data_IF_235879568598
#
_entry.id   IF_235879568598
#
_cell.length_a   1.000
_cell.length_b   1.000
_cell.length_c   1.000
_cell.angle_alpha   90.00
_cell.angle_beta   90.00
_cell.angle_gamma   90.00
#
_symmetry.space_group_name_H-M   'P 1'
#
loop_
_entity.id
_entity.type
_entity.pdbx_description
1 polymer ?
#
# COMPACT_ATOMS: atom_id res chain seq x y z
N UNK A 1 12.64 -43.64 -39.01
CA UNK A 1 13.13 -43.77 -37.62
C UNK A 1 12.25 -42.05 -37.21
N UNK A 2 11.09 -42.81 -35.95
CA UNK A 2 10.15 -41.51 -35.61
C UNK A 2 11.30 -41.28 -34.41
N UNK A 3 11.73 -39.72 -34.34
CA UNK A 3 11.91 -39.05 -33.14
C UNK A 3 10.98 -39.18 -31.93
N UNK A 4 10.57 -39.68 -31.01
CA UNK A 4 10.07 -39.30 -29.81
C UNK A 4 10.88 -37.61 -29.35
N UNK A 5 9.76 -37.02 -29.27
CA UNK A 5 9.95 -35.66 -28.43
C UNK A 5 9.83 -35.90 -26.95
N UNK A 6 10.29 -36.28 -26.27
CA UNK A 6 10.15 -35.91 -24.74
C UNK A 6 9.80 -34.53 -24.14
N UNK A 7 8.66 -34.98 -23.94
CA UNK A 7 8.30 -33.25 -23.07
C UNK A 7 9.23 -32.76 -21.79
N UNK A 8 9.61 -31.59 -21.99
CA UNK A 8 10.81 -31.07 -21.10
C UNK A 8 9.50 -30.46 -20.27
N UNK A 9 9.39 -30.97 -18.84
CA UNK A 9 9.15 -30.72 -17.58
C UNK A 9 9.89 -29.53 -17.15
N UNK A 10 8.90 -28.46 -17.26
CA UNK A 10 9.33 -27.28 -16.26
C UNK A 10 9.87 -27.38 -15.00
N UNK A 11 10.57 -27.45 -14.38
CA UNK A 11 10.90 -27.17 -12.93
C UNK A 11 9.79 -26.58 -12.68
N UNK A 12 9.51 -27.54 -11.32
CA UNK A 12 8.11 -27.39 -10.45
C UNK A 12 8.61 -25.86 -9.27
N UNK A 13 7.58 -24.91 -9.55
CA UNK A 13 8.13 -24.01 -8.99
C UNK A 13 8.01 -24.11 -7.11
N UNK A 14 9.27 -24.23 -6.38
CA UNK A 14 9.84 -24.45 -5.14
C UNK A 14 7.73 -24.11 -3.96
N UNK A 15 6.97 -24.73 -3.86
CA UNK A 15 6.10 -24.60 -3.42
C UNK A 15 6.58 -23.98 -1.62
N UNK A 16 5.76 -22.31 -1.65
CA UNK A 16 6.09 -21.45 -0.50
C UNK A 16 6.11 -22.04 0.89
N UNK A 17 7.24 -22.12 1.81
CA UNK A 17 6.96 -22.73 2.92
C UNK A 17 6.61 -21.78 4.33
N UNK A 18 5.86 -21.54 4.97
CA UNK A 18 5.09 -21.58 5.67
C UNK A 18 6.26 -20.32 6.76
N UNK A 19 7.16 -21.11 6.77
CA UNK A 19 8.43 -20.02 7.69
C UNK A 19 8.74 -18.96 7.10
N UNK A 20 9.10 -19.05 5.39
CA UNK A 20 9.80 -18.38 4.80
C UNK A 20 9.00 -17.20 4.60
N UNK A 21 7.72 -17.76 4.32
CA UNK A 21 6.68 -16.03 4.22
C UNK A 21 6.52 -15.80 5.73
N UNK A 22 6.55 -16.38 6.78
CA UNK A 22 6.42 -15.50 8.40
C UNK A 22 7.97 -14.63 7.98
N UNK A 23 8.51 -14.92 7.88
CA UNK A 23 9.96 -14.49 7.62
C UNK A 23 10.08 -13.30 6.75
N UNK A 24 9.68 -13.69 5.43
CA UNK A 24 8.86 -11.96 4.78
C UNK A 24 8.05 -11.33 5.89
N UNK A 25 6.97 -11.45 5.95
CA UNK A 25 6.48 -10.53 6.93
C UNK A 25 7.07 -9.67 7.87
N UNK A 26 7.90 -10.56 8.70
CA UNK A 26 8.40 -9.83 9.63
C UNK A 26 9.54 -9.12 9.75
N UNK A 27 10.57 -9.35 8.06
CA UNK A 27 10.97 -8.81 7.59
C UNK A 27 10.94 -7.15 7.01
N UNK A 28 9.60 -7.50 6.38
CA UNK A 28 8.55 -6.06 5.92
C UNK A 28 8.36 -5.09 7.25
N UNK A 29 7.33 -5.81 7.99
CA UNK A 29 7.17 -4.95 9.24
C UNK A 29 8.39 -4.39 9.91
N UNK A 30 9.51 -4.98 10.00
CA UNK A 30 10.79 -4.30 10.72
C UNK A 30 11.49 -2.99 9.78
N UNK A 31 11.05 -3.40 8.13
CA UNK A 31 11.69 -2.37 7.48
C UNK A 31 10.22 -0.96 7.68
N UNK A 32 9.39 -1.17 7.89
CA UNK A 32 8.16 0.00 7.94
C UNK A 32 8.15 0.62 9.01
N UNK A 33 8.67 -0.32 10.18
CA UNK A 33 8.97 0.76 11.54
C UNK A 33 10.19 1.15 11.18
N UNK A 34 11.12 1.06 11.01
CA UNK A 34 12.67 1.44 10.36
C UNK A 34 12.48 3.09 10.50
N UNK A 35 13.14 4.33 11.31
CA UNK A 35 13.01 5.79 11.13
C UNK A 35 13.71 6.11 9.62
N UNK A 36 14.48 5.26 8.59
CA UNK A 36 15.12 5.71 7.91
C UNK A 36 13.81 5.46 6.31
N UNK A 37 12.52 5.34 6.14
CA UNK A 37 11.42 4.83 5.80
C UNK A 37 11.23 5.68 4.69
N UNK A 38 11.35 5.24 3.51
CA UNK A 38 11.20 6.13 2.49
C UNK A 38 10.15 5.86 1.66
N UNK A 39 9.48 6.93 0.60
CA UNK A 39 8.37 6.40 -0.16
C UNK A 39 8.96 5.41 -1.12
N UNK A 40 10.03 5.21 -1.68
CA UNK A 40 10.39 3.92 -2.49
C UNK A 40 10.85 3.17 -1.62
N UNK A 41 10.93 2.44 -0.52
CA UNK A 41 10.95 1.82 0.27
C UNK A 41 8.98 1.49 0.75
N UNK A 42 8.29 1.98 0.76
CA UNK A 42 7.07 2.23 0.54
C UNK A 42 6.23 1.01 -0.46
N UNK A 43 6.72 1.70 -1.75
CA UNK A 43 6.23 1.06 -3.05
C UNK A 43 7.14 -0.47 -3.12
N UNK A 44 8.03 -0.95 -2.93
CA UNK A 44 8.64 -1.95 -2.57
C UNK A 44 8.27 -2.89 -1.36
N UNK A 45 7.50 -2.20 -0.69
CA UNK A 45 6.85 -3.02 0.25
C UNK A 45 5.39 -3.43 -0.10
N UNK A 46 5.02 -2.44 -1.20
CA UNK A 46 2.95 -3.00 -1.32
C UNK A 46 3.39 -4.02 -2.20
N UNK A 47 4.80 -4.25 -3.22
CA UNK A 47 4.99 -5.36 -3.91
C UNK A 47 5.07 -6.09 -3.37
N UNK A 48 6.15 -6.84 -2.25
CA UNK A 48 6.38 -7.68 -1.71
C UNK A 48 5.39 -8.30 -0.52
N UNK A 49 3.88 -7.42 -0.40
CA UNK A 49 3.10 -8.10 0.13
C UNK A 49 2.10 -8.33 -0.93
N UNK A 50 2.40 -7.97 -2.50
CA UNK A 50 1.55 -9.10 -2.98
C UNK A 50 2.08 -10.33 -3.04
N UNK A 51 3.68 -10.72 -3.08
CA UNK A 51 4.14 -11.90 -3.15
C UNK A 51 3.85 -12.71 -2.08
N UNK A 52 4.29 -11.90 -0.58
CA UNK A 52 4.00 -12.50 0.93
C UNK A 52 2.04 -13.25 0.22
N UNK A 53 1.06 -12.09 -0.05
CA UNK A 53 0.06 -12.76 -0.16
C UNK A 53 -0.05 -13.95 -0.87
N UNK A 54 0.47 -14.11 -2.36
CA UNK A 54 0.67 -15.43 -3.25
C UNK A 54 1.50 -16.69 -2.33
N UNK A 55 2.04 -16.21 -1.52
CA UNK A 55 2.68 -17.32 -0.69
C UNK A 55 1.88 -18.12 0.16
N UNK A 56 1.25 -17.00 1.34
CA UNK A 56 -0.21 -17.61 2.00
C UNK A 56 -1.08 -18.15 1.06
N UNK A 57 -1.76 -17.70 0.01
CA UNK A 57 -2.60 -18.25 -0.99
C UNK A 57 -1.98 -19.88 -1.43
N UNK A 58 -0.70 -20.12 -1.56
CA UNK A 58 -0.66 -21.60 -2.11
C UNK A 58 -0.26 -22.82 -0.75
N UNK A 59 0.07 -21.99 0.13
CA UNK A 59 0.33 -22.62 1.48
C UNK A 59 -1.86 -23.41 1.93
N UNK A 60 -2.74 -22.23 1.29
CA UNK A 60 -4.35 -22.37 1.71
C UNK A 60 -4.73 -23.51 1.05
N UNK A 61 -4.25 -23.82 0.33
CA UNK A 61 -4.73 -25.13 -0.64
C UNK A 61 -4.43 -26.38 -0.40
N UNK A 62 -4.11 -26.61 0.83
CA UNK A 62 -3.74 -28.02 1.57
C UNK A 62 -5.22 -27.83 2.69
N UNK A 63 -6.13 -28.76 2.26
CA UNK A 63 -7.68 -28.96 3.33
C UNK A 63 -7.50 -29.38 4.36
N UNK A 64 -7.59 -28.57 5.57
CA UNK A 64 -7.82 -29.25 7.06
C UNK A 64 -9.43 -29.02 7.62
N UNK A 65 -9.85 -30.22 8.11
CA UNK A 65 -10.91 -29.53 8.27
C UNK A 65 -11.82 -29.38 9.73
N UNK A 66 -10.55 -28.54 10.53
CA UNK A 66 -10.66 -27.68 10.99
C UNK A 66 -10.31 -26.24 10.90
N UNK A 67 -10.25 -25.75 9.83
CA UNK A 67 -9.95 -24.11 9.44
C UNK A 67 -11.26 -23.33 9.70
N UNK A 68 -12.20 -24.12 9.16
CA UNK A 68 -13.60 -23.57 8.53
C UNK A 68 -14.30 -21.92 9.36
N UNK A 69 -14.12 -22.79 10.94
CA UNK A 69 -14.85 -21.73 11.56
C UNK A 69 -13.76 -20.43 12.37
N UNK A 70 -12.55 -20.58 12.34
CA UNK A 70 -11.17 -19.91 12.19
C UNK A 70 -10.93 -18.67 11.20
N UNK A 71 -11.76 -19.11 10.05
CA UNK A 71 -11.33 -18.14 9.00
C UNK A 71 -12.77 -17.01 8.72
N UNK A 72 -13.62 -17.38 9.02
CA UNK A 72 -14.75 -16.26 9.29
C UNK A 72 -14.10 -14.64 9.63
N UNK A 73 -13.67 -14.60 10.81
CA UNK A 73 -12.82 -13.56 11.29
C UNK A 73 -11.85 -12.47 9.81
N UNK A 74 -11.17 -13.50 9.60
CA UNK A 74 -10.22 -13.26 8.20
C UNK A 74 -10.52 -12.97 7.26
N UNK A 75 -11.78 -13.59 6.68
CA UNK A 75 -12.55 -12.88 5.42
C UNK A 75 -13.24 -11.65 5.97
N UNK A 76 -13.76 -11.12 7.07
CA UNK A 76 -14.27 -9.80 7.62
C UNK A 76 -13.12 -9.00 7.91
N UNK A 77 -11.63 -9.31 7.83
CA UNK A 77 -10.50 -8.21 7.95
C UNK A 77 -10.00 -8.16 6.65
N UNK A 78 -10.32 -9.06 5.69
CA UNK A 78 -9.74 -8.92 4.36
C UNK A 78 -10.75 -7.98 3.93
N UNK A 79 -11.89 -8.54 3.69
CA UNK A 79 -12.83 -6.89 3.10
C UNK A 79 -12.69 -5.16 3.70
N UNK A 80 -11.77 -5.33 5.34
CA UNK A 80 -11.84 -3.99 5.84
C UNK A 80 -10.64 -3.75 4.97
N UNK A 81 -9.19 -4.59 4.43
CA UNK A 81 -8.11 -4.21 4.14
C UNK A 81 -8.70 -3.64 2.33
N UNK A 82 -9.55 -4.43 1.50
CA UNK A 82 -9.71 -4.35 0.32
C UNK A 82 -10.51 -2.70 0.15
N UNK A 83 -11.25 -2.54 0.97
CA UNK A 83 -11.95 -1.15 1.31
C UNK A 83 -11.00 -0.07 1.54
N UNK A 84 -9.92 -0.26 2.62
CA UNK A 84 -8.56 0.26 1.97
C UNK A 84 -7.33 0.73 0.98
N UNK A 85 -7.64 -0.65 0.73
CA UNK A 85 -6.76 -0.55 -0.83
C UNK A 85 -7.70 0.30 -2.29
N UNK A 86 -8.51 0.12 -1.71
CA UNK A 86 -9.51 0.90 -2.74
C UNK A 86 -9.78 2.62 -3.01
N UNK A 87 -9.67 3.15 -1.31
CA UNK A 87 -9.78 4.35 -0.63
C UNK A 87 -8.70 4.38 -1.10
N UNK A 88 -7.45 4.21 -0.93
CA UNK A 88 -5.94 4.27 -1.10
C UNK A 88 -5.69 4.77 -3.04
N UNK A 89 -6.03 3.93 -3.76
CA UNK A 89 -6.17 3.72 -4.79
C UNK A 89 -6.50 5.32 -5.32
N UNK A 90 -7.85 5.69 -5.02
CA UNK A 90 -8.57 7.15 -5.06
C UNK A 90 -7.91 7.92 -4.92
N UNK A 91 -7.20 8.03 -3.67
CA UNK A 91 -6.22 8.96 -3.03
C UNK A 91 -5.33 9.53 -4.11
N UNK A 92 -4.82 8.21 -4.21
CA UNK A 92 -3.36 8.39 -5.26
C UNK A 92 -3.35 8.94 -5.95
N UNK A 93 -5.02 7.93 -7.31
CA UNK A 93 -5.36 9.19 -8.31
C UNK A 93 -5.41 10.84 -8.17
N UNK A 94 -6.17 11.03 -7.25
CA UNK A 94 -6.56 12.77 -6.85
C UNK A 94 -5.11 12.92 -6.56
N UNK A 95 -4.43 12.59 -5.80
CA UNK A 95 -2.94 13.21 -5.28
C UNK A 95 -2.18 13.41 -6.65
N UNK A 96 -1.56 12.58 -7.71
CA UNK A 96 -1.29 12.65 -8.91
C UNK A 96 -1.96 13.91 -9.86
N UNK A 97 -3.08 13.69 -9.98
CA UNK A 97 -3.83 14.74 -10.47
C UNK A 97 -3.67 16.27 -10.10
N UNK A 98 -3.43 16.56 -8.71
CA UNK A 98 -3.30 17.59 -8.10
C UNK A 98 -1.43 18.22 -8.88
N UNK A 99 -0.72 16.98 -8.40
CA UNK A 99 0.56 17.04 -8.52
C UNK A 99 0.86 17.52 -10.14
N UNK A 100 0.42 17.17 -11.10
CA UNK A 100 0.41 17.59 -12.58
C UNK A 100 -0.54 18.85 -12.72
N UNK A 101 -1.65 19.15 -12.54
CA UNK A 101 -1.97 20.35 -12.70
C UNK A 101 -1.23 21.54 -11.64
N UNK A 102 -0.79 21.31 -10.02
CA UNK A 102 0.84 22.28 -10.01
C UNK A 102 2.20 22.48 -11.08
N UNK A 103 2.07 21.37 -11.43
CA UNK A 103 3.24 21.27 -12.22
C UNK A 103 3.25 22.48 -13.23
N UNK A 104 1.84 22.46 -14.41
CA UNK A 104 0.91 23.27 -14.95
C UNK A 104 1.11 24.43 -14.78
N UNK A 105 0.24 24.80 -13.48
CA UNK A 105 0.61 26.50 -13.07
C UNK A 105 1.85 26.49 -12.92
N UNK A 106 2.85 26.53 -12.28
CA UNK A 106 4.24 26.63 -12.03
C UNK A 106 4.86 27.03 -13.30
N UNK A 107 4.51 25.94 -14.51
CA UNK A 107 5.50 26.28 -15.99
C UNK A 107 4.49 27.68 -16.16
N UNK A 108 3.64 27.36 -16.52
CA UNK A 108 2.20 29.18 -16.42
C UNK A 108 3.10 30.47 -15.56
N UNK A 109 3.68 30.04 -14.81
CA UNK A 109 3.43 31.45 -14.00
C UNK A 109 2.28 31.54 -13.19
N UNK A 110 1.58 30.86 -13.08
CA UNK A 110 0.38 31.07 -12.51
C UNK A 110 0.38 30.71 -10.80
N UNK A 111 0.94 31.30 -10.24
CA UNK A 111 0.94 31.23 -8.63
C UNK A 111 -0.22 31.29 -7.95
N UNK A 112 -1.05 31.99 -8.38
CA UNK A 112 -2.91 32.13 -8.08
C UNK A 112 -3.24 30.32 -7.87
N UNK A 113 -2.67 29.78 -8.67
CA UNK A 113 -3.68 28.03 -9.40
C UNK A 113 -2.39 27.63 -8.40
N UNK A 114 -1.13 27.94 -8.70
CA UNK A 114 -0.19 26.91 -7.80
C UNK A 114 -0.39 26.58 -6.42
N UNK A 115 -0.44 28.17 -5.40
CA UNK A 115 -0.74 27.73 -4.48
C UNK A 115 -1.85 26.89 -3.69
N UNK A 116 -3.68 27.30 -4.88
CA UNK A 116 -4.60 26.59 -4.77
C UNK A 116 -4.51 24.97 -4.61
N UNK A 117 -3.79 24.64 -5.56
CA UNK A 117 -3.35 23.29 -5.64
C UNK A 117 -2.45 22.59 -4.49
N UNK A 118 -2.00 23.32 -4.48
CA UNK A 118 -0.66 22.76 -2.43
C UNK A 118 -2.10 22.81 -1.42
N UNK A 119 -2.44 24.10 -1.48
CA UNK A 119 -3.82 23.75 -0.28
C UNK A 119 -4.42 22.15 -0.67
N UNK A 120 -5.05 22.07 -2.09
CA UNK A 120 -5.71 20.97 -1.99
C UNK A 120 -5.17 19.51 -2.03
N UNK A 121 -3.65 19.65 -2.28
CA UNK A 121 -2.90 18.63 -1.74
C UNK A 121 -3.00 18.28 -0.11
N UNK A 122 -2.66 19.57 0.50
CA UNK A 122 -2.23 19.23 2.62
C UNK A 122 -3.71 18.90 2.44
N UNK A 123 -4.89 19.10 2.34
CA UNK A 123 -6.13 19.00 2.14
C UNK A 123 -6.36 17.56 1.97
N UNK A 124 -5.85 16.96 1.17
CA UNK A 124 -6.20 15.54 0.38
C UNK A 124 -5.29 14.37 1.28
N UNK A 125 -4.22 15.05 1.70
CA UNK A 125 -3.03 14.04 2.66
C UNK A 125 -4.01 13.95 3.90
N UNK A 126 -4.51 15.73 4.49
CA UNK A 126 -5.06 15.54 5.84
C UNK A 126 -6.73 14.26 6.25
N UNK A 127 -7.10 14.60 4.98
CA UNK A 127 -8.00 13.81 4.93
C UNK A 127 -7.78 12.34 4.68
N UNK A 128 -6.95 11.80 4.07
CA UNK A 128 -6.36 10.15 3.72
C UNK A 128 -5.77 9.67 5.64
N UNK A 129 -4.78 11.03 6.19
CA UNK A 129 -4.45 10.35 7.53
C UNK A 129 -5.95 10.24 8.63
N UNK A 130 -6.63 10.63 8.30
CA UNK A 130 -7.95 10.39 9.22
C UNK A 130 -8.60 9.06 9.10
N UNK A 131 -8.58 8.40 7.94
CA UNK A 131 -9.05 7.63 7.47
C UNK A 131 -7.85 6.13 8.37
N UNK A 132 -7.01 6.31 7.83
CA UNK A 132 -5.99 5.30 8.93
C UNK A 132 -6.18 5.75 10.68
N UNK A 133 -6.36 6.54 11.02
CA UNK A 133 -7.07 6.72 12.43
C UNK A 133 -7.91 5.89 13.13
N UNK A 134 -8.99 5.28 12.44
CA UNK A 134 -10.16 4.80 12.79
C UNK A 134 -10.02 3.27 12.73
N UNK A 135 -8.90 2.74 11.86
CA UNK A 135 -9.10 1.40 11.66
C UNK A 135 -8.06 0.46 13.18
N UNK A 136 -7.30 1.31 13.50
CA UNK A 136 -6.06 0.60 14.86
C UNK A 136 -7.12 0.30 16.06
N UNK A 137 -8.27 -0.01 15.97
CA UNK A 137 -9.25 -0.35 17.42
C UNK A 137 -9.86 -1.39 16.88
N UNK A 138 -9.47 -2.60 16.98
CA UNK A 138 -10.22 -3.88 17.44
C UNK A 138 -9.06 -5.10 16.94
N UNK A 139 -8.23 -5.51 17.87
CA UNK A 139 -7.64 -6.64 18.04
C UNK A 139 -8.63 -8.04 18.51
N UNK A 140 -9.02 -8.32 18.05
CA UNK A 140 -10.19 -9.74 18.65
C UNK A 140 -8.84 -10.50 18.63
N UNK A 141 -8.08 -11.27 19.84
CA UNK A 141 -7.32 -12.11 20.39
C UNK A 141 -8.18 -13.65 19.64
N UNK A 142 -7.59 -14.16 18.41
CA UNK A 142 -8.06 -15.00 17.26
C UNK A 142 -7.22 -16.04 18.15
N UNK A 143 -7.90 -17.08 18.73
CA UNK A 143 -7.33 -18.20 19.49
C UNK A 143 -6.17 -18.82 18.46
N UNK A 144 -4.99 -18.81 18.66
CA UNK A 144 -3.69 -19.12 17.98
C UNK A 144 -3.52 -20.55 17.24
N UNK A 145 -4.80 -20.85 16.96
CA UNK A 145 -4.70 -22.82 16.06
C UNK A 145 -4.03 -22.94 14.93
N UNK A 146 -3.89 -21.79 13.89
CA UNK A 146 -3.93 -22.23 12.68
C UNK A 146 -3.03 -20.94 12.51
N UNK A 147 -1.56 -21.52 11.86
CA UNK A 147 -0.43 -20.60 11.47
C UNK A 147 -1.00 -19.77 10.37
N UNK A 148 -1.93 -20.56 8.95
CA UNK A 148 -2.37 -19.58 8.00
C UNK A 148 -3.34 -18.24 8.21
N UNK A 149 -3.97 -18.20 9.52
CA UNK A 149 -4.95 -17.57 10.14
C UNK A 149 -4.04 -16.69 10.53
N UNK A 150 -3.09 -16.69 11.44
CA UNK A 150 -1.98 -16.20 12.40
C UNK A 150 -0.65 -15.10 10.51
N UNK A 151 -0.66 -15.89 10.13
CA UNK A 151 -0.01 -15.38 8.65
C UNK A 151 -0.84 -14.53 7.95
N UNK A 152 -2.04 -14.60 7.68
CA UNK A 152 -2.75 -13.71 6.84
C UNK A 152 -3.05 -12.65 8.03
N UNK A 153 -3.45 -12.47 9.52
CA UNK A 153 -4.17 -11.70 10.45
C UNK A 153 -2.38 -10.40 10.45
N UNK A 154 -1.50 -11.16 10.52
CA UNK A 154 -0.20 -10.25 10.42
C UNK A 154 -0.03 -9.72 9.19
N UNK A 155 0.10 -10.33 8.03
CA UNK A 155 0.04 -9.71 6.68
C UNK A 155 -0.85 -8.62 6.70
N UNK A 156 -2.30 -8.87 6.81
CA UNK A 156 -2.91 -7.60 7.12
C UNK A 156 -2.88 -6.85 7.59
N UNK A 157 -2.44 -6.88 9.33
CA UNK A 157 -1.65 -5.95 9.94
C UNK A 157 -0.04 -5.10 9.41
N UNK A 158 0.47 -5.97 8.59
CA UNK A 158 1.95 -5.09 8.05
C UNK A 158 1.15 -4.46 7.27
N UNK A 159 -0.06 -4.66 5.65
CA UNK A 159 -0.28 -3.69 4.66
C UNK A 159 -1.09 -2.73 5.43
N UNK A 160 -1.94 -2.61 6.22
CA UNK A 160 -2.20 -1.36 7.58
C UNK A 160 -1.54 -0.36 7.81
N UNK A 161 -0.48 -1.00 8.23
CA UNK A 161 0.50 -0.08 8.49
C UNK A 161 1.49 0.34 7.71
N UNK A 162 1.75 -0.12 6.74
CA UNK A 162 2.60 0.32 5.65
C UNK A 162 1.28 1.33 4.70
N UNK A 163 0.61 1.59 4.72
CA UNK A 163 -0.79 2.22 3.41
C UNK A 163 -0.44 3.50 4.40
N UNK A 164 -0.92 3.24 6.04
CA UNK A 164 -0.73 4.85 7.37
C UNK A 164 1.00 5.08 6.89
N UNK A 165 1.76 4.41 6.81
CA UNK A 165 2.93 5.22 6.84
C UNK A 165 3.30 5.71 5.62
N UNK A 166 3.06 5.01 4.57
CA UNK A 166 2.44 5.80 3.16
C UNK A 166 2.48 7.26 3.09
N UNK A 167 0.94 7.31 4.01
CA UNK A 167 0.39 8.61 3.67
C UNK A 167 1.04 9.61 4.59
N UNK A 168 1.66 8.82 5.27
CA UNK A 168 2.56 9.86 6.59
C UNK A 168 3.42 10.30 5.99
N UNK A 169 4.30 9.48 4.98
CA UNK A 169 5.35 9.64 4.27
C UNK A 169 4.88 11.15 2.96
N UNK A 170 4.06 10.81 2.55
CA UNK A 170 3.49 11.63 1.40
C UNK A 170 3.21 13.10 1.76
N UNK A 171 2.83 13.28 3.25
CA UNK A 171 2.55 14.26 3.61
C UNK A 171 3.60 15.40 4.29
N UNK A 172 5.01 15.04 3.89
CA UNK A 172 6.26 15.60 4.28
C UNK A 172 6.61 16.68 3.34
N UNK A 173 6.35 15.64 2.19
CA UNK A 173 6.42 16.16 0.38
C UNK A 173 6.18 17.23 -0.35
N UNK A 174 4.75 17.94 -0.15
CA UNK A 174 4.55 19.28 -0.33
C UNK A 174 4.24 19.89 1.27
N UNK A 175 5.42 20.97 1.34
CA UNK A 175 5.15 21.89 2.70
C UNK A 175 4.71 23.20 2.16
N UNK A 176 3.43 23.89 2.47
CA UNK A 176 3.42 24.91 2.41
C UNK A 176 4.49 26.34 3.15
N UNK A 177 4.56 26.77 2.37
CA UNK A 177 5.27 28.27 2.63
C UNK A 177 4.67 28.77 3.93
N UNK A 178 5.54 29.04 4.63
CA UNK A 178 4.98 29.62 6.17
C UNK A 178 4.44 30.69 5.62
N UNK A 179 3.11 31.44 5.75
CA UNK A 179 2.53 32.77 5.35
C UNK A 179 2.73 33.30 7.28
N UNK A 180 3.83 34.01 7.20
CA UNK A 180 4.02 35.09 8.29
C UNK A 180 3.52 36.00 8.46
N UNK A 181 2.63 36.11 8.52
CA UNK A 181 1.08 37.38 8.57
C UNK A 181 2.04 39.02 8.82
N UNK A 182 3.36 38.98 8.99
CA UNK A 182 4.51 40.13 9.27
C UNK A 182 5.40 39.73 7.95
N UNK A 183 5.17 40.52 6.83
CA UNK A 183 6.54 40.97 5.85
C UNK A 183 5.34 41.27 4.82
N UNK A 184 4.99 42.48 4.41
CA UNK A 184 4.22 42.98 3.24
C UNK A 184 5.09 43.50 2.66
N UNK A 185 6.69 43.95 2.88
CA UNK A 185 7.45 45.26 2.60
C UNK A 185 9.12 44.51 1.44
N UNK A 186 9.39 43.61 2.23
CA UNK A 186 10.82 42.87 1.32
C UNK A 186 11.06 41.56 1.58
N UNK A 187 10.48 40.71 0.86
CA UNK A 187 10.77 39.13 -0.02
C UNK A 187 10.24 38.90 -1.29
N UNK A 188 11.29 39.27 -2.52
CA UNK A 188 11.76 38.38 -3.82
C UNK A 188 12.10 36.65 -2.78
N UNK A 189 11.33 36.31 -1.88
CA UNK A 189 11.46 35.05 -1.14
C UNK A 189 10.71 33.80 -1.77
N UNK A 190 11.78 33.62 -3.05
CA UNK A 190 11.17 32.52 -3.69
C UNK A 190 10.21 31.65 -3.12
N UNK A 191 9.04 31.61 -3.26
CA UNK A 191 8.29 30.12 -2.63
C UNK A 191 9.47 29.13 -2.82
N UNK A 192 9.17 28.14 -1.35
CA UNK A 192 9.68 27.21 -1.85
C UNK A 192 9.20 25.94 -2.87
N UNK A 193 9.50 26.10 -4.23
CA UNK A 193 9.29 25.82 -5.50
C UNK A 193 9.33 24.16 -5.35
N UNK A 194 8.97 23.41 -4.94
CA UNK A 194 9.65 22.24 -5.60
C UNK A 194 10.00 21.97 -6.73
N UNK A 195 11.17 22.05 -6.97
CA UNK A 195 11.39 21.47 -8.37
C UNK A 195 10.66 21.13 -9.18
N UNK A 196 10.27 21.71 -10.68
CA UNK A 196 9.68 20.70 -11.29
C UNK A 196 9.92 19.15 -11.31
N UNK A 197 11.50 18.89 -11.20
CA UNK A 197 12.09 17.55 -11.41
C UNK A 197 11.62 16.66 -10.07
N UNK A 198 11.61 17.43 -9.02
CA UNK A 198 11.32 16.77 -7.44
C UNK A 198 9.82 16.65 -7.80
N UNK A 199 8.62 17.30 -8.63
CA UNK A 199 7.63 16.99 -8.45
C UNK A 199 6.89 15.91 -9.51
N UNK A 200 8.18 15.80 -10.61
CA UNK A 200 8.08 14.74 -11.48
C UNK A 200 8.29 13.11 -10.27
N UNK A 201 9.51 13.49 -9.62
CA UNK A 201 9.79 12.26 -9.08
C UNK A 201 8.58 12.02 -8.14
N UNK A 202 8.16 13.16 -7.47
CA UNK A 202 7.03 12.72 -6.73
C UNK A 202 5.49 11.87 -7.75
N UNK A 203 5.28 12.35 -8.75
CA UNK A 203 4.45 11.94 -9.55
C UNK A 203 4.58 10.31 -9.62
N UNK A 204 5.61 10.27 -10.13
CA UNK A 204 6.61 8.90 -10.79
C UNK A 204 5.67 7.65 -9.12
N UNK A 205 6.27 8.51 -8.00
CA UNK A 205 6.84 7.61 -7.23
C UNK A 205 5.24 7.28 -6.35
N UNK A 206 3.96 8.20 -6.50
CA UNK A 206 2.70 7.98 -6.08
C UNK A 206 1.71 6.99 -7.52
N UNK A 207 2.51 7.13 -8.41
CA UNK A 207 2.19 6.16 -9.71
C UNK A 207 2.37 4.69 -9.37
N UNK A 208 3.91 4.42 -8.56
CA UNK A 208 3.92 3.40 -8.37
C UNK A 208 3.45 2.57 -7.11
N UNK A 209 3.01 3.99 -6.29
CA UNK A 209 1.67 3.67 -5.39
C UNK A 209 0.83 2.91 -5.86
N UNK A 210 0.05 3.74 -6.71
CA UNK A 210 -1.13 3.42 -6.99
C UNK A 210 -0.97 2.47 -7.48
N UNK A 211 -0.06 2.05 -8.61
CA UNK A 211 0.19 0.26 -8.99
C UNK A 211 -0.12 -0.40 -8.00
N UNK A 212 1.01 -0.42 -7.43
CA UNK A 212 1.33 -1.15 -5.63
C UNK A 212 -0.14 -1.47 -5.10
N UNK A 213 -0.86 -0.48 -4.53
CA UNK A 213 -2.03 -0.62 -4.03
C UNK A 213 -3.33 -1.85 -4.77
N UNK A 214 -3.10 -1.49 -6.22
CA UNK A 214 -4.15 -1.87 -7.05
C UNK A 214 -3.94 -3.51 -7.12
N UNK A 215 -2.46 -3.83 -7.11
CA UNK A 215 -1.81 -5.34 -7.43
C UNK A 215 -2.38 -5.92 -5.76
N UNK A 216 -2.52 -5.03 -4.63
CA UNK A 216 -2.09 -5.62 -3.39
C UNK A 216 -3.50 -5.88 -3.36
N UNK A 217 -4.86 -5.05 -3.95
CA UNK A 217 -6.28 -5.14 -4.03
C UNK A 217 -6.39 -6.46 -4.98
N UNK A 218 -6.02 -6.67 -5.98
CA UNK A 218 -6.25 -8.04 -6.41
C UNK A 218 -5.97 -9.27 -6.07
N UNK A 219 -4.63 -8.93 -5.32
CA UNK A 219 -4.30 -10.13 -4.43
C UNK A 219 -5.47 -10.67 -3.38
N UNK A 220 -5.83 -9.64 -2.60
CA UNK A 220 -6.95 -9.76 -1.63
C UNK A 220 -7.87 -10.33 -2.03
N UNK A 221 -8.81 -9.95 -3.26
CA UNK A 221 -9.94 -10.70 -3.50
C UNK A 221 -9.38 -12.15 -4.17
N UNK A 222 -8.42 -12.81 -4.41
CA UNK A 222 -7.44 -13.56 -4.71
C UNK A 222 -7.88 -14.51 -3.69
N UNK A 223 -7.14 -14.25 -2.57
CA UNK A 223 -7.02 -15.01 -1.64
C UNK A 223 -8.78 -14.79 -0.63
N UNK A 224 -9.44 -13.67 -0.58
CA UNK A 224 -10.81 -13.67 -0.26
C UNK A 224 -11.28 -14.71 -1.21
N UNK A 225 -11.30 -15.12 -2.60
CA UNK A 225 -12.05 -16.42 -3.03
C UNK A 225 -11.51 -17.70 -2.46
N UNK A 226 -10.08 -17.67 -2.13
CA UNK A 226 -9.52 -19.21 -1.86
C UNK A 226 -10.22 -19.70 -0.34
N UNK A 227 -10.55 -18.17 0.35
CA UNK A 227 -11.00 -18.63 1.61
C UNK A 227 -12.35 -19.18 1.72
N UNK A 228 -13.15 -18.49 0.54
CA UNK A 228 -14.51 -18.65 0.50
C UNK A 228 -14.97 -20.14 -0.06
N UNK A 229 -13.93 -20.81 -1.22
CA UNK A 229 -13.75 -21.90 -1.19
C UNK A 229 -13.49 -23.01 -0.40
N UNK A 230 -12.82 -22.89 0.33
CA UNK A 230 -12.70 -23.90 1.63
C UNK A 230 -13.86 -24.01 2.46
N UNK A 231 -14.59 -22.48 2.98
CA UNK A 231 -16.01 -22.50 4.08
C UNK A 231 -16.69 -23.05 2.99
N UNK A 232 -16.53 -23.79 1.93
CA UNK A 232 -17.79 -24.19 0.77
C UNK A 232 -17.49 -25.33 0.86
N UNK A 233 -16.53 -26.13 1.22
CA UNK A 233 -16.22 -27.72 0.94
C UNK A 233 -16.41 -28.28 1.91
#
# INVERSE_FOLDING_TARGET
MAFHLRSISLPSRPQANETEVEQEVLSLEASISSSTTTIGTMCAGLRRLGDIYNGVEEIIGLPSNQVGKMLDSEIEGSLELLDLCSTMQEIFVEMKAIIQELQVALRKGDDATAQAKIQSYVRLVKTAKKHFKKSAKKANVVSAACKVVMLLTKAREVSVSLLESTVHLLSKEIRMPKQSLVSKAFHKKKAVVCQEEQLQELECSIGDLENGAGHLFRKLIQIRVSLLDILSS
#
